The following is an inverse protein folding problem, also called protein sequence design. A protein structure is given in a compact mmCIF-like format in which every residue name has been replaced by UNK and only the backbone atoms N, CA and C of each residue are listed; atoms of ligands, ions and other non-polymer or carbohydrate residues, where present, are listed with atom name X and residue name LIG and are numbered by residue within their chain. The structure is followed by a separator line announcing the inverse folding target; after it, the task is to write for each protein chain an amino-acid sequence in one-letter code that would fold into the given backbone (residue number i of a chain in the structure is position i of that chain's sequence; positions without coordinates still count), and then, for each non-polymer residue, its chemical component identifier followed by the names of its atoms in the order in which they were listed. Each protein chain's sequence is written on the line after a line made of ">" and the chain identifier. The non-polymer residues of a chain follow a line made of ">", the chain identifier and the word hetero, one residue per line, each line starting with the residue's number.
data_IF_018406479472
#
_entry.id   IF_018406479472
#
_cell.length_a   1.000
_cell.length_b   1.000
_cell.length_c   1.000
_cell.angle_alpha   90.00
_cell.angle_beta   90.00
_cell.angle_gamma   90.00
#
_symmetry.space_group_name_H-M   'P 1'
#
loop_
_entity.id
_entity.type
_entity.pdbx_description
1 polymer ?
#
# COMPACT_ATOMS: atom_id res chain seq x y z
N UNK A 1 -6.30 -30.21 -6.84
CA UNK A 1 -7.42 -29.84 -6.69
C UNK A 1 -8.47 -28.54 -6.93
N UNK A 2 -7.91 -28.09 -7.93
CA UNK A 2 -8.45 -26.40 -7.91
C UNK A 2 -9.78 -26.48 -8.53
N UNK A 3 -10.64 -25.83 -6.91
CA UNK A 3 -11.77 -25.63 -7.66
C UNK A 3 -12.29 -24.45 -8.23
N UNK A 4 -12.67 -23.99 -9.59
CA UNK A 4 -12.89 -22.89 -10.05
C UNK A 4 -13.71 -21.88 -9.01
N UNK A 5 -13.52 -20.47 -8.12
CA UNK A 5 -14.14 -19.95 -8.32
C UNK A 5 -13.11 -18.42 -8.86
N UNK A 6 -14.21 -17.98 -10.26
CA UNK A 6 -13.84 -16.96 -10.26
C UNK A 6 -12.86 -15.97 -10.58
N UNK A 7 -11.93 -16.36 -11.96
CA UNK A 7 -11.48 -14.94 -12.42
C UNK A 7 -11.84 -13.41 -12.77
N UNK A 8 -11.18 -12.73 -12.47
CA UNK A 8 -11.75 -11.57 -12.73
C UNK A 8 -10.44 -10.10 -12.06
N UNK A 9 -9.28 -10.49 -12.31
CA UNK A 9 -8.57 -9.13 -12.21
C UNK A 9 -7.16 -9.73 -12.90
N UNK A 10 -7.34 -10.03 -14.53
CA UNK A 10 -6.28 -10.26 -15.11
C UNK A 10 -7.33 -10.22 -16.53
N UNK A 11 -7.16 -8.75 -16.78
CA UNK A 11 -7.09 -8.32 -18.04
C UNK A 11 -7.71 -6.44 -17.85
N UNK A 12 -6.23 -5.77 -18.02
CA UNK A 12 -6.53 -4.43 -18.33
C UNK A 12 -6.47 -4.89 -20.15
N UNK A 13 -7.67 -5.51 -20.73
CA UNK A 13 -8.37 -4.97 -22.44
C UNK A 13 -8.47 -3.84 -22.57
N UNK A 14 -7.71 -3.44 -23.32
CA UNK A 14 -7.51 -2.50 -24.23
C UNK A 14 -8.57 -1.20 -23.91
N UNK A 15 -7.64 -0.12 -24.78
CA UNK A 15 -8.55 1.50 -24.81
C UNK A 15 -9.63 0.86 -25.30
N UNK A 16 -11.04 0.62 -24.99
CA UNK A 16 -12.45 1.01 -25.50
C UNK A 16 -13.58 0.55 -24.91
N UNK A 17 -13.88 1.81 -23.59
CA UNK A 17 -15.42 1.66 -23.06
C UNK A 17 -14.91 2.19 -21.93
N UNK A 18 -14.45 3.40 -21.92
CA UNK A 18 -14.56 4.30 -20.37
C UNK A 18 -16.57 4.05 -20.10
N UNK A 19 -16.50 3.55 -18.98
CA UNK A 19 -17.93 3.44 -18.37
C UNK A 19 -18.06 4.66 -17.98
N UNK A 20 -19.04 5.50 -17.98
CA UNK A 20 -18.99 6.72 -17.38
C UNK A 20 -19.62 6.49 -16.15
N UNK A 21 -18.45 6.25 -14.80
CA UNK A 21 -19.09 5.76 -13.40
C UNK A 21 -20.02 7.23 -13.63
N UNK A 22 -21.21 6.90 -12.37
CA UNK A 22 -22.14 8.12 -12.09
C UNK A 22 -21.44 8.67 -11.34
N UNK A 23 -20.75 9.50 -11.23
CA UNK A 23 -20.04 10.17 -9.92
C UNK A 23 -20.98 11.29 -9.47
N UNK A 24 -21.86 11.69 -10.26
CA UNK A 24 -22.86 12.85 -10.26
C UNK A 24 -23.76 12.06 -9.58
N UNK A 25 -24.40 11.36 -9.45
CA UNK A 25 -25.08 10.36 -8.56
C UNK A 25 -24.70 10.02 -6.99
N UNK A 26 -23.82 9.36 -7.35
CA UNK A 26 -22.79 8.77 -6.29
C UNK A 26 -22.47 10.47 -5.54
N UNK A 27 -22.12 11.39 -5.65
CA UNK A 27 -21.86 12.67 -5.13
C UNK A 27 -23.27 12.79 -4.48
N UNK A 28 -24.32 13.41 -5.30
CA UNK A 28 -25.40 14.22 -4.76
C UNK A 28 -25.79 13.50 -3.56
N UNK A 29 -25.78 11.62 -3.57
CA UNK A 29 -26.21 10.97 -2.15
C UNK A 29 -25.45 11.46 -1.48
N UNK A 30 -23.74 11.20 -1.29
CA UNK A 30 -22.63 11.49 -0.01
C UNK A 30 -23.63 13.27 0.04
N UNK A 31 -23.88 14.44 -0.59
CA UNK A 31 -24.26 15.44 -0.07
C UNK A 31 -25.49 15.58 0.76
N UNK A 32 -26.42 14.60 0.39
CA UNK A 32 -27.54 14.81 1.04
C UNK A 32 -27.40 13.52 2.29
N UNK A 33 -26.49 12.70 2.52
CA UNK A 33 -26.27 12.39 3.85
C UNK A 33 -25.45 12.79 4.45
N UNK A 34 -24.58 14.03 4.00
CA UNK A 34 -24.13 14.68 4.78
C UNK A 34 -24.66 16.32 5.30
N UNK A 35 -25.84 16.69 4.57
CA UNK A 35 -26.40 18.18 4.72
C UNK A 35 -26.96 18.47 6.67
N UNK A 36 -27.14 17.02 7.16
CA UNK A 36 -27.05 17.88 8.65
C UNK A 36 -26.15 17.69 9.56
N UNK A 37 -25.12 17.65 9.01
CA UNK A 37 -23.89 16.82 10.29
C UNK A 37 -22.40 18.37 9.89
N UNK A 38 -22.13 18.63 10.72
CA UNK A 38 -20.53 19.37 10.49
C UNK A 38 -20.10 19.32 9.31
N UNK A 39 -20.03 18.32 8.69
CA UNK A 39 -19.21 18.40 7.22
C UNK A 39 -20.26 18.53 6.07
N UNK A 40 -21.39 18.75 6.14
CA UNK A 40 -22.34 19.55 5.20
C UNK A 40 -21.05 20.29 4.03
N UNK A 41 -21.23 19.70 2.96
CA UNK A 41 -20.77 20.66 1.87
C UNK A 41 -21.43 20.92 0.62
N UNK A 42 -20.96 21.89 0.04
CA UNK A 42 -21.33 22.95 -1.06
C UNK A 42 -20.94 22.25 -2.37
N UNK A 43 -20.17 21.66 -2.45
CA UNK A 43 -19.39 20.72 -3.65
C UNK A 43 -18.10 19.65 -3.66
N UNK A 44 -18.43 18.40 -4.34
CA UNK A 44 -17.56 17.62 -4.37
C UNK A 44 -16.77 17.39 -5.53
N UNK A 45 -15.67 17.75 -5.99
CA UNK A 45 -14.99 17.34 -6.90
C UNK A 45 -14.29 15.71 -6.77
N UNK A 46 -14.51 14.72 -7.86
CA UNK A 46 -13.86 13.42 -7.60
C UNK A 46 -12.51 13.57 -7.53
N UNK A 47 -11.40 13.01 -6.90
CA UNK A 47 -10.39 12.74 -6.49
C UNK A 47 -9.59 11.46 -7.54
N UNK A 48 -8.81 11.44 -8.34
CA UNK A 48 -8.01 10.49 -9.00
C UNK A 48 -7.66 9.32 -8.07
N UNK A 49 -7.30 8.10 -8.50
CA UNK A 49 -6.43 7.43 -7.64
C UNK A 49 -6.43 6.04 -7.12
N UNK A 50 -8.11 6.01 -6.68
CA UNK A 50 -8.86 4.58 -6.06
C UNK A 50 -9.23 4.31 -7.17
N UNK A 51 -8.93 2.79 -6.48
CA UNK A 51 -9.29 1.63 -7.76
C UNK A 51 -11.26 1.19 -6.93
N UNK A 52 -11.34 0.68 -5.41
CA UNK A 52 -12.08 0.33 -4.73
C UNK A 52 -13.53 1.26 -4.34
N UNK A 53 -12.97 2.47 -3.87
CA UNK A 53 -13.82 3.61 -3.29
C UNK A 53 -14.11 4.37 -4.02
N UNK A 54 -15.09 5.36 -3.82
CA UNK A 54 -15.39 6.58 -4.48
C UNK A 54 -14.41 7.48 -3.47
N UNK A 55 -13.68 8.44 -3.97
CA UNK A 55 -13.22 9.64 -3.46
C UNK A 55 -13.52 10.73 -4.02
N UNK A 56 -13.51 12.08 -3.35
CA UNK A 56 -13.90 13.39 -3.83
C UNK A 56 -13.64 13.64 -2.63
N UNK A 57 -12.88 15.55 -3.20
CA UNK A 57 -12.33 16.65 -2.14
C UNK A 57 -13.73 17.24 -2.18
N UNK A 58 -14.12 17.54 -1.14
CA UNK A 58 -15.63 18.75 -0.24
C UNK A 58 -15.13 19.74 0.13
N UNK A 59 -15.85 20.38 -0.75
CA UNK A 59 -15.95 22.15 -0.28
C UNK A 59 -16.71 22.25 0.71
N UNK A 60 -16.71 22.36 2.48
CA UNK A 60 -17.55 22.64 3.34
C UNK A 60 -18.43 23.44 2.97
N UNK A 61 -19.68 23.54 3.66
CA UNK A 61 -20.26 24.58 3.47
C UNK A 61 -19.98 25.75 4.87
N UNK A 62 -19.57 25.45 6.00
CA UNK A 62 -19.27 25.87 7.33
C UNK A 62 -17.02 25.22 7.23
N UNK A 63 -16.39 26.14 7.50
CA UNK A 63 -15.08 26.30 7.60
C UNK A 63 -14.83 25.48 9.02
N UNK A 64 -14.26 24.21 9.24
CA UNK A 64 -13.74 23.81 10.59
C UNK A 64 -13.01 24.67 11.45
N UNK A 65 -12.56 24.27 12.66
CA UNK A 65 -12.21 24.36 14.08
C UNK A 65 -10.73 25.40 13.84
N UNK A 66 -10.06 24.06 12.87
CA UNK A 66 -8.97 24.61 12.30
C UNK A 66 -8.67 24.83 10.58
N UNK A 67 -9.87 26.32 10.78
CA UNK A 67 -10.34 26.83 9.51
C UNK A 67 -9.83 26.10 7.81
N UNK A 68 -10.07 24.83 8.45
CA UNK A 68 -10.01 24.09 6.99
C UNK A 68 -11.70 24.52 6.51
N UNK A 69 -11.43 24.15 4.93
CA UNK A 69 -12.43 24.80 4.25
C UNK A 69 -12.66 23.30 3.53
N UNK A 70 -11.75 22.17 3.10
CA UNK A 70 -12.29 21.32 2.83
C UNK A 70 -11.98 19.76 3.23
N UNK A 71 -12.67 19.09 2.68
CA UNK A 71 -12.21 17.48 3.41
C UNK A 71 -12.11 16.53 2.11
N UNK A 72 -11.65 15.37 2.82
CA UNK A 72 -11.72 14.27 1.49
C UNK A 72 -12.72 13.29 2.26
N UNK A 73 -13.75 12.93 0.88
CA UNK A 73 -14.90 12.13 1.45
C UNK A 73 -14.04 10.76 0.60
N UNK A 74 -14.44 9.77 1.61
CA UNK A 74 -14.26 8.21 0.91
C UNK A 74 -15.18 7.30 0.98
N UNK A 75 -16.09 7.18 -0.05
CA UNK A 75 -17.16 6.50 0.06
C UNK A 75 -17.41 5.11 -0.63
N UNK A 76 -17.43 4.06 0.47
CA UNK A 76 -17.29 2.25 0.29
C UNK A 76 -18.64 1.91 0.26
N UNK A 77 -18.91 1.37 -1.15
CA UNK A 77 -19.46 0.45 -1.28
C UNK A 77 -19.61 -1.38 -1.29
N UNK A 78 -20.30 -1.89 -1.73
CA UNK A 78 -20.39 -3.51 -1.53
C UNK A 78 -19.59 -3.65 -3.29
N UNK A 79 -19.54 -2.93 -3.86
CA UNK A 79 -18.79 -3.31 -5.19
C UNK A 79 -17.46 -1.98 -5.36
N UNK A 80 -16.55 -2.37 -6.08
CA UNK A 80 -15.42 -1.32 -6.18
C UNK A 80 -15.72 -0.31 -7.35
N UNK A 81 -15.47 1.07 -7.07
CA UNK A 81 -16.17 2.08 -7.93
C UNK A 81 -15.36 2.01 -9.31
N UNK A 82 -14.08 1.44 -9.78
CA UNK A 82 -13.37 1.17 -10.76
C UNK A 82 -13.59 -0.27 -11.30
N UNK A 83 -13.56 -1.33 -11.27
CA UNK A 83 -13.82 -2.78 -11.67
C UNK A 83 -15.42 -2.99 -11.57
N UNK A 84 -15.51 -2.97 -13.19
CA UNK A 84 -16.75 -3.44 -12.94
C UNK A 84 -16.92 -4.99 -12.79
N UNK A 85 -17.96 -5.26 -11.80
CA UNK A 85 -18.56 -7.05 -11.26
C UNK A 85 -17.82 -7.01 -10.32
N UNK A 86 -16.88 -6.36 -9.60
CA UNK A 86 -15.90 -6.68 -8.57
C UNK A 86 -16.68 -6.19 -7.27
N UNK A 87 -16.99 -7.17 -7.02
CA UNK A 87 -17.86 -7.10 -5.37
C UNK A 87 -16.73 -6.85 -4.12
N UNK A 88 -16.75 -6.26 -3.71
CA UNK A 88 -16.03 -5.90 -1.86
C UNK A 88 -16.64 -5.54 -0.97
N UNK A 89 -16.22 -6.18 -0.24
CA UNK A 89 -17.24 -6.54 1.48
C UNK A 89 -16.63 -4.96 2.04
N UNK A 90 -18.08 -4.39 2.30
CA UNK A 90 -17.75 -3.15 3.39
C UNK A 90 -17.00 -3.07 4.93
N UNK A 91 -16.84 -4.01 4.79
CA UNK A 91 -16.74 -4.33 6.35
C UNK A 91 -15.06 -3.69 6.19
N UNK A 92 -14.24 -3.49 5.05
CA UNK A 92 -12.72 -2.62 4.93
C UNK A 92 -13.43 -1.54 5.29
N UNK A 93 -14.20 -0.50 5.20
CA UNK A 93 -14.37 0.64 5.47
C UNK A 93 -14.56 1.02 6.99
N UNK A 94 -15.03 -0.05 7.93
CA UNK A 94 -14.84 0.19 8.98
C UNK A 94 -13.69 -0.29 9.70
N UNK A 95 -13.10 -1.46 9.10
CA UNK A 95 -11.44 -1.41 9.86
C UNK A 95 -10.95 -0.24 9.86
N UNK A 96 -10.85 0.30 8.10
CA UNK A 96 -10.20 1.69 7.72
C UNK A 96 -10.30 2.77 8.92
N UNK A 97 -11.73 2.98 9.33
CA UNK A 97 -12.08 3.69 10.35
C UNK A 97 -12.23 3.70 11.68
N UNK A 98 -12.10 2.16 12.09
CA UNK A 98 -11.70 1.93 13.32
C UNK A 98 -9.71 1.71 13.50
N UNK A 99 -9.05 2.09 12.54
CA UNK A 99 -7.60 1.91 12.55
C UNK A 99 -7.20 3.26 12.70
N UNK A 100 -7.70 4.07 11.75
CA UNK A 100 -7.17 5.11 11.84
C UNK A 100 -7.69 5.80 13.01
N UNK A 101 -8.87 5.81 13.56
CA UNK A 101 -9.17 6.32 14.72
C UNK A 101 -8.26 5.94 15.91
N UNK A 102 -8.01 4.80 16.04
CA UNK A 102 -7.19 4.47 16.79
C UNK A 102 -5.56 5.30 16.96
N UNK A 103 -5.18 5.42 15.51
CA UNK A 103 -3.88 5.90 15.08
C UNK A 103 -3.73 7.37 15.52
N UNK A 104 -5.15 8.27 15.43
CA UNK A 104 -5.32 9.75 15.51
C UNK A 104 -5.42 9.52 17.30
N UNK A 105 -6.00 8.79 18.11
CA UNK A 105 -6.32 8.59 19.59
C UNK A 105 -4.60 8.76 20.16
N UNK A 106 -3.58 7.95 19.75
CA UNK A 106 -1.97 8.03 20.05
C UNK A 106 -1.45 8.64 19.70
N UNK A 107 -1.78 9.64 19.06
CA UNK A 107 -0.72 11.13 18.07
C UNK A 107 0.02 9.90 17.61
N UNK A 108 -0.03 9.88 16.50
CA UNK A 108 0.59 8.66 15.42
C UNK A 108 1.95 9.77 15.00
N UNK A 109 2.04 11.02 15.05
CA UNK A 109 2.60 12.11 14.54
C UNK A 109 4.14 11.20 15.04
N UNK A 110 4.74 10.64 14.49
CA UNK A 110 6.57 10.63 14.72
C UNK A 110 6.96 11.97 13.96
N UNK A 111 7.99 12.73 14.60
CA UNK A 111 9.30 13.66 13.91
C UNK A 111 10.36 12.84 13.88
N UNK A 112 10.94 12.83 13.29
CA UNK A 112 12.63 12.89 13.04
C UNK A 112 13.52 13.82 13.42
N UNK A 113 14.63 13.36 13.71
CA UNK A 113 15.42 14.04 14.35
C UNK A 113 15.53 14.75 13.31
N UNK A 114 15.38 14.69 11.78
CA UNK A 114 15.33 15.68 10.59
C UNK A 114 14.84 16.29 10.05
N UNK A 115 13.65 16.59 10.89
CA UNK A 115 12.47 17.65 10.76
C UNK A 115 11.36 16.87 9.89
N UNK A 116 11.92 15.36 9.68
CA UNK A 116 10.75 14.72 8.92
C UNK A 116 9.68 14.03 9.82
N UNK A 117 8.26 14.45 9.54
CA UNK A 117 7.02 14.36 9.99
C UNK A 117 6.70 12.99 9.49
N UNK A 118 6.18 11.53 9.69
CA UNK A 118 5.35 10.86 9.94
C UNK A 118 3.94 10.50 10.64
N UNK A 119 3.10 10.24 10.14
CA UNK A 119 1.55 10.48 10.62
C UNK A 119 0.56 9.89 9.95
N UNK A 120 -0.72 9.89 10.15
CA UNK A 120 -1.78 9.71 9.42
C UNK A 120 -2.85 10.69 9.44
N UNK A 121 -4.02 10.82 8.50
CA UNK A 121 -4.91 11.73 7.99
C UNK A 121 -5.56 11.55 9.56
N UNK A 122 -5.89 13.02 9.66
CA UNK A 122 -7.06 12.55 10.61
C UNK A 122 -8.47 12.37 10.18
N UNK A 123 -8.99 11.80 10.96
CA UNK A 123 -10.41 11.46 10.75
C UNK A 123 -11.37 12.05 11.38
N UNK A 124 -11.93 12.64 10.85
CA UNK A 124 -13.11 13.67 11.29
C UNK A 124 -14.73 12.59 11.61
N UNK A 125 -14.73 12.24 11.05
CA UNK A 125 -16.13 11.24 11.26
C UNK A 125 -16.11 10.17 10.34
N UNK A 126 -17.13 9.18 10.73
CA UNK A 126 -17.65 7.94 10.02
C UNK A 126 -18.99 7.69 10.12
N UNK A 127 -19.55 7.85 8.70
CA UNK A 127 -21.17 7.44 8.42
C UNK A 127 -21.08 6.10 8.36
N UNK A 128 -21.58 5.46 8.82
CA UNK A 128 -21.87 4.21 8.86
C UNK A 128 -22.63 4.06 8.19
N UNK A 129 -24.26 4.66 7.65
CA UNK A 129 -25.15 4.04 6.07
C UNK A 129 -25.16 5.45 5.71
N UNK A 130 -24.81 5.72 4.99
CA UNK A 130 -24.37 4.86 3.54
C UNK A 130 -22.63 4.74 3.32
N UNK A 131 -21.70 4.15 4.51
CA UNK A 131 -20.44 4.29 4.48
C UNK A 131 -19.60 5.46 4.07
N UNK A 132 -19.52 6.28 4.39
CA UNK A 132 -18.57 7.55 4.37
C UNK A 132 -17.81 7.84 5.33
N UNK A 133 -16.98 7.74 4.97
CA UNK A 133 -15.61 8.33 5.99
C UNK A 133 -15.62 10.14 5.40
N UNK A 134 -14.77 10.52 6.50
CA UNK A 134 -14.41 12.05 6.49
C UNK A 134 -13.52 12.23 6.67
N UNK A 135 -12.19 12.46 6.26
CA UNK A 135 -10.98 12.58 6.35
C UNK A 135 -10.26 13.95 6.67
N UNK A 136 -9.50 14.40 7.69
CA UNK A 136 -8.39 15.46 6.49
C UNK A 136 -8.37 15.53 5.01
N UNK A 137 -8.16 16.64 4.74
CA UNK A 137 -7.93 17.19 3.12
C UNK A 137 -5.91 17.95 3.42
N UNK A 138 -5.49 16.32 3.25
CA UNK A 138 -3.73 17.17 3.03
C UNK A 138 -3.49 17.80 1.64
N UNK A 139 -3.80 19.16 1.34
CA UNK A 139 -3.77 19.92 0.70
C UNK A 139 -2.61 20.32 0.81
N UNK A 140 -2.35 20.71 -0.95
CA UNK A 140 -0.75 21.28 -1.48
C UNK A 140 0.30 19.72 -1.08
N UNK A 141 -0.46 18.64 -1.02
CA UNK A 141 0.51 17.51 -0.91
C UNK A 141 0.38 16.81 -2.52
N UNK A 142 1.35 15.30 -2.63
CA UNK A 142 1.28 14.58 -4.23
C UNK A 142 1.68 13.51 -3.35
N UNK A 143 1.59 12.09 -4.11
CA UNK A 143 1.83 11.09 -3.63
C UNK A 143 3.52 10.59 -3.36
N UNK A 144 4.02 9.84 -2.83
CA UNK A 144 5.36 9.83 -2.88
C UNK A 144 5.69 8.99 -3.57
N UNK A 145 5.11 8.27 -4.31
CA UNK A 145 5.30 7.51 -5.97
C UNK A 145 5.48 9.24 -7.24
N UNK A 146 4.52 9.77 -7.49
CA UNK A 146 4.69 11.02 -7.99
C UNK A 146 5.59 11.92 -7.39
N UNK A 147 6.29 12.45 -6.02
CA UNK A 147 7.02 13.33 -5.98
C UNK A 147 8.61 12.20 -6.58
N UNK A 148 8.74 11.17 -6.24
CA UNK A 148 9.93 10.12 -7.10
C UNK A 148 9.76 10.29 -8.47
N UNK A 149 8.80 10.43 -9.26
CA UNK A 149 8.59 10.19 -10.96
C UNK A 149 8.98 12.21 -10.94
N UNK A 150 8.48 12.73 -10.71
CA UNK A 150 8.77 14.62 -10.87
C UNK A 150 9.95 15.17 -10.28
N UNK A 151 10.78 14.13 -9.68
CA UNK A 151 11.85 14.57 -9.29
C UNK A 151 12.11 15.92 -8.95
N UNK A 152 11.37 16.50 -8.13
CA UNK A 152 11.61 18.41 -7.45
C UNK A 152 12.70 18.99 -7.01
N UNK A 153 12.52 20.23 -7.37
CA UNK A 153 14.06 20.46 -7.11
C UNK A 153 14.51 20.36 -5.71
N UNK A 154 15.72 20.42 -5.20
CA UNK A 154 16.36 19.94 -3.73
C UNK A 154 16.39 18.52 -3.41
N UNK A 155 15.63 17.56 -4.21
CA UNK A 155 15.45 15.98 -4.06
C UNK A 155 16.75 15.39 -4.37
N UNK A 156 17.52 14.81 -2.99
CA UNK A 156 18.03 13.94 -3.52
C UNK A 156 18.78 12.99 -2.31
N UNK A 157 20.03 12.19 -2.51
CA UNK A 157 20.57 11.06 -1.98
C UNK A 157 20.35 11.28 -0.57
N UNK A 158 20.62 12.11 0.05
CA UNK A 158 19.93 12.55 1.58
C UNK A 158 18.93 12.46 1.95
N UNK A 159 18.08 13.50 1.52
CA UNK A 159 16.34 13.53 1.62
C UNK A 159 15.73 11.99 1.39
N UNK A 160 16.67 11.44 0.16
CA UNK A 160 15.86 10.03 -0.24
C UNK A 160 15.84 9.04 0.98
N UNK A 161 17.14 9.14 1.69
CA UNK A 161 17.69 8.62 3.05
C UNK A 161 16.90 8.62 4.50
N UNK A 162 16.69 10.14 4.65
CA UNK A 162 15.75 10.83 5.63
C UNK A 162 14.55 10.04 5.26
N UNK A 163 14.09 10.38 4.21
CA UNK A 163 12.55 9.69 3.98
C UNK A 163 12.56 8.67 4.11
N UNK A 164 12.71 7.71 3.97
CA UNK A 164 13.06 5.96 4.23
C UNK A 164 13.22 5.55 5.68
N UNK A 165 14.21 6.08 6.25
CA UNK A 165 14.51 6.12 7.40
C UNK A 165 13.07 6.51 8.39
N UNK A 166 12.77 7.60 8.07
CA UNK A 166 11.13 7.57 9.09
C UNK A 166 10.20 7.05 8.74
N UNK A 167 10.05 6.71 7.83
CA UNK A 167 9.19 5.89 7.39
C UNK A 167 9.13 4.08 7.95
N UNK A 168 10.17 3.72 7.65
CA UNK A 168 11.12 2.77 8.41
C UNK A 168 10.30 3.00 9.73
N UNK A 169 11.02 3.99 10.40
CA UNK A 169 11.17 3.98 12.18
C UNK A 169 9.32 4.56 12.43
N UNK A 170 9.00 4.83 11.68
CA UNK A 170 7.31 4.76 11.91
C UNK A 170 6.38 3.52 11.47
N UNK A 171 6.73 2.65 10.53
CA UNK A 171 6.06 1.45 10.35
C UNK A 171 6.70 0.43 11.77
N UNK A 172 7.74 0.59 12.05
CA UNK A 172 8.62 -0.07 13.29
C UNK A 172 7.73 -0.23 14.54
N UNK A 173 7.27 1.39 15.15
CA UNK A 173 6.41 1.46 16.05
C UNK A 173 5.20 1.03 15.84
N UNK A 174 4.70 1.35 14.46
CA UNK A 174 3.28 1.09 14.02
C UNK A 174 2.76 -0.53 14.77
N UNK A 175 4.07 -1.19 13.82
CA UNK A 175 4.02 -2.57 14.33
C UNK A 175 4.25 -3.45 15.66
N UNK A 176 4.55 -2.18 16.62
CA UNK A 176 4.62 -3.02 17.77
C UNK A 176 4.06 -2.39 19.08
N UNK A 177 3.23 -1.11 18.19
CA UNK A 177 2.28 -0.74 19.19
C UNK A 177 1.55 -1.33 19.95
N UNK A 178 1.74 -1.32 21.58
CA UNK A 178 0.95 -2.19 22.53
C UNK A 178 -0.43 -1.83 22.33
N UNK A 179 -1.05 -0.12 22.82
CA UNK A 179 -2.01 0.05 22.75
C UNK A 179 -3.02 -0.98 21.62
N UNK A 180 -2.67 -1.18 20.61
CA UNK A 180 -3.80 -1.62 19.83
C UNK A 180 -3.99 -3.20 20.15
N UNK A 181 -3.35 -3.84 20.94
CA UNK A 181 -3.67 -4.91 21.39
C UNK A 181 -4.47 -4.95 22.91
N UNK A 182 -5.03 -3.71 23.34
CA UNK A 182 -5.67 -3.05 24.04
C UNK A 182 -7.24 -3.28 24.20
N UNK A 183 -7.78 -2.85 22.63
CA UNK A 183 -8.66 -2.62 22.06
C UNK A 183 -9.71 -3.60 21.78
N UNK A 184 -10.21 -4.46 22.05
CA UNK A 184 -11.16 -5.15 22.02
C UNK A 184 -12.16 -4.92 20.12
N UNK A 185 -13.06 -4.30 20.41
CA UNK A 185 -13.48 -3.83 19.10
C UNK A 185 -12.69 -3.52 17.60
N UNK A 186 -11.41 -2.62 18.18
CA UNK A 186 -10.63 -2.73 16.83
C UNK A 186 -9.82 -4.02 16.37
N UNK A 187 -9.34 -4.65 17.59
CA UNK A 187 -9.16 -6.13 16.79
C UNK A 187 -10.15 -6.63 16.56
N UNK A 188 -11.58 -6.80 16.90
CA UNK A 188 -12.35 -7.87 16.29
C UNK A 188 -12.88 -7.13 15.04
N UNK A 189 -12.99 -5.64 14.70
CA UNK A 189 -13.05 -5.06 12.93
C UNK A 189 -12.08 -5.49 12.27
N UNK A 190 -11.07 -5.54 12.57
CA UNK A 190 -10.05 -5.61 11.94
C UNK A 190 -9.01 -7.30 11.54
N UNK A 191 -10.19 -8.18 12.47
CA UNK A 191 -9.92 -9.61 12.59
C UNK A 191 -10.95 -9.90 11.18
N UNK A 192 -12.41 -9.15 11.42
CA UNK A 192 -13.56 -9.17 10.25
C UNK A 192 -12.83 -9.00 9.08
N UNK A 193 -12.23 -8.13 9.15
CA UNK A 193 -12.07 -7.22 7.67
C UNK A 193 -10.67 -8.41 7.04
N UNK A 194 -9.80 -8.89 7.94
CA UNK A 194 -8.80 -10.13 7.38
C UNK A 194 -9.35 -11.21 7.32
N UNK A 195 -10.48 -11.76 7.80
CA UNK A 195 -11.07 -12.94 7.50
C UNK A 195 -11.74 -12.59 6.15
N UNK A 196 -11.88 -11.40 5.17
CA UNK A 196 -12.87 -11.07 4.75
C UNK A 196 -11.90 -10.97 3.14
N UNK A 197 -10.81 -10.89 3.47
CA UNK A 197 -9.59 -10.00 2.32
C UNK A 197 -8.53 -10.45 2.26
N UNK A 198 -7.66 -11.31 2.96
CA UNK A 198 -6.31 -11.77 3.31
C UNK A 198 -6.72 -12.89 2.32
N UNK A 199 -7.27 -13.91 2.35
CA UNK A 199 -7.27 -15.22 1.62
C UNK A 199 -7.18 -14.95 -0.24
N UNK A 200 -7.87 -13.94 0.08
CA UNK A 200 -8.69 -13.23 -1.42
C UNK A 200 -7.13 -12.52 -2.37
N UNK A 201 -6.56 -11.55 -0.94
CA UNK A 201 -5.45 -11.00 -1.36
C UNK A 201 -3.76 -11.73 -1.78
N UNK A 202 -3.53 -13.00 -1.11
CA UNK A 202 -2.68 -13.54 -0.85
C UNK A 202 -2.84 -14.32 -2.26
N UNK A 203 -3.88 -14.97 -2.64
CA UNK A 203 -3.84 -15.95 -3.91
C UNK A 203 -4.20 -15.44 -4.91
N UNK A 204 -4.33 -13.95 -4.78
CA UNK A 204 -4.62 -13.29 -5.91
C UNK A 204 -2.62 -12.85 -6.62
N UNK A 205 -2.05 -12.31 -5.42
CA UNK A 205 -0.46 -11.86 -5.57
C UNK A 205 0.28 -13.18 -5.97
N UNK A 206 0.04 -14.00 -5.51
CA UNK A 206 0.41 -15.69 -6.14
C UNK A 206 0.32 -16.10 -7.39
N UNK A 207 -1.41 -15.80 -7.59
CA UNK A 207 -1.75 -16.18 -9.52
C UNK A 207 -0.88 -15.27 -10.09
N UNK A 208 -0.92 -13.82 -9.61
CA UNK A 208 -0.10 -13.20 -10.50
C UNK A 208 1.00 -13.21 -10.76
N UNK A 209 1.87 -13.47 -9.72
CA UNK A 209 3.27 -13.93 -9.80
C UNK A 209 3.48 -15.17 -10.70
N UNK A 210 2.77 -16.40 -10.61
CA UNK A 210 2.77 -17.21 -11.29
C UNK A 210 2.32 -17.24 -12.66
N UNK A 211 1.37 -16.37 -13.07
CA UNK A 211 0.97 -16.33 -14.57
C UNK A 211 2.03 -15.56 -14.62
N UNK A 212 3.17 -14.52 -14.40
CA UNK A 212 3.73 -13.67 -15.34
C UNK A 212 4.99 -14.26 -15.28
N UNK A 213 5.75 -15.24 -14.32
CA UNK A 213 6.96 -15.91 -14.50
C UNK A 213 6.76 -16.92 -15.62
N UNK A 214 5.16 -17.90 -15.22
CA UNK A 214 5.03 -18.47 -16.82
C UNK A 214 5.63 -18.15 -17.83
N UNK A 215 4.71 -16.56 -17.98
CA UNK A 215 4.41 -16.27 -19.65
C UNK A 215 6.23 -15.64 -19.83
N UNK A 216 6.96 -15.23 -18.34
CA UNK A 216 8.13 -15.00 -19.04
C UNK A 216 9.06 -15.80 -19.64
N UNK A 217 8.69 -17.38 -19.11
CA UNK A 217 9.43 -18.22 -19.50
C UNK A 217 11.21 -18.11 -18.90
N UNK A 218 11.24 -17.27 -18.13
CA UNK A 218 12.51 -16.83 -17.42
C UNK A 218 13.16 -18.30 -16.71
N UNK A 219 12.41 -19.17 -15.74
CA UNK A 219 13.08 -20.33 -15.48
C UNK A 219 13.20 -21.76 -16.38
N UNK A 220 14.43 -22.41 -15.63
CA UNK A 220 14.51 -23.68 -16.36
C UNK A 220 12.91 -24.42 -15.37
N UNK A 221 12.57 -25.63 -16.00
CA UNK A 221 11.65 -26.38 -15.83
C UNK A 221 11.59 -27.02 -14.31
N UNK A 222 12.76 -27.41 -13.65
CA UNK A 222 12.99 -27.69 -12.52
C UNK A 222 13.09 -26.70 -11.52
N UNK A 223 13.59 -25.37 -11.86
CA UNK A 223 13.49 -24.30 -10.73
C UNK A 223 12.16 -23.84 -11.04
N UNK A 224 11.37 -24.12 -11.79
CA UNK A 224 9.97 -23.47 -11.72
C UNK A 224 8.84 -24.56 -11.17
N UNK A 225 9.58 -25.75 -10.74
CA UNK A 225 8.89 -26.94 -10.03
C UNK A 225 9.47 -26.41 -8.61
N UNK A 226 10.30 -26.20 -8.50
CA UNK A 226 10.73 -25.81 -6.89
C UNK A 226 10.43 -24.77 -6.89
N UNK A 227 9.69 -23.40 -7.82
CA UNK A 227 8.85 -22.43 -7.58
C UNK A 227 7.93 -22.56 -6.79
N UNK A 228 7.04 -23.71 -7.58
CA UNK A 228 6.01 -23.87 -7.15
C UNK A 228 5.71 -24.42 -5.99
N UNK A 229 6.15 -25.49 -5.26
CA UNK A 229 6.54 -26.34 -4.36
C UNK A 229 6.94 -25.08 -3.27
N UNK A 230 7.95 -24.31 -3.18
CA UNK A 230 8.09 -23.19 -2.35
C UNK A 230 6.81 -22.13 -1.96
N UNK A 231 5.95 -21.78 -2.81
CA UNK A 231 4.65 -20.90 -3.02
C UNK A 231 3.95 -21.60 -2.18
N UNK A 232 3.10 -22.68 -2.67
CA UNK A 232 2.56 -23.64 -2.05
C UNK A 232 2.58 -23.73 -0.34
N UNK A 233 4.05 -23.98 -0.15
CA UNK A 233 4.11 -23.91 1.37
C UNK A 233 4.03 -22.40 1.79
N UNK A 234 4.87 -21.56 1.17
CA UNK A 234 4.66 -20.07 1.59
C UNK A 234 2.98 -19.65 1.79
N UNK A 235 1.92 -20.02 1.08
CA UNK A 235 1.12 -19.44 0.65
C UNK A 235 0.20 -20.26 2.33
N UNK A 236 0.51 -21.85 2.49
CA UNK A 236 0.26 -22.21 3.24
C UNK A 236 0.11 -21.80 4.96
N UNK A 237 1.67 -21.32 5.19
CA UNK A 237 1.82 -20.97 5.81
C UNK A 237 2.04 -19.44 6.45
N UNK A 238 1.48 -18.72 5.71
CA UNK A 238 0.71 -17.38 5.62
C UNK A 238 -0.39 -17.43 6.06
N UNK A 239 -1.44 -18.47 5.43
CA UNK A 239 -2.55 -18.53 5.79
C UNK A 239 -3.11 -19.24 6.95
N UNK A 240 -2.29 -20.17 7.40
CA UNK A 240 -2.51 -20.80 8.96
C UNK A 240 -1.86 -20.15 10.27
N UNK A 241 -0.97 -18.83 10.13
CA UNK A 241 -0.91 -18.08 10.79
C UNK A 241 -1.96 -16.73 11.66
N UNK A 242 -2.18 -17.80 12.81
CA UNK A 242 -3.38 -17.52 13.70
C UNK A 242 -2.61 -15.78 14.57
N UNK A 243 -1.40 -16.05 14.78
CA UNK A 243 -0.85 -14.66 15.62
C UNK A 243 0.51 -15.34 16.19
N UNK A 244 1.35 -14.23 16.62
CA UNK A 244 3.05 -14.50 16.84
C UNK A 244 4.00 -13.53 17.05
N UNK A 245 5.19 -13.70 17.13
CA UNK A 245 6.09 -12.90 17.20
C UNK A 245 6.48 -12.69 15.47
N UNK A 246 6.27 -11.43 15.11
CA UNK A 246 6.50 -11.33 13.68
C UNK A 246 4.87 -11.11 12.69
N UNK A 247 3.89 -11.18 13.66
CA UNK A 247 2.33 -10.66 13.22
C UNK A 247 1.62 -10.09 13.85
N UNK A 248 0.74 -9.27 13.42
CA UNK A 248 -0.32 -8.12 14.34
C UNK A 248 -0.96 -7.28 12.67
N UNK A 249 -1.36 -6.43 13.54
CA UNK A 249 -1.81 -5.27 12.76
C UNK A 249 -0.69 -4.80 11.92
N UNK A 250 -0.96 -4.78 10.04
CA UNK A 250 -0.77 -4.35 9.50
C UNK A 250 -1.53 -3.96 8.13
N UNK A 251 -0.89 -2.78 7.58
CA UNK A 251 -1.68 -1.29 6.88
C UNK A 251 -2.10 -1.97 5.21
N UNK A 252 -1.32 -3.45 5.33
CA UNK A 252 -2.03 -4.64 3.87
C UNK A 252 -1.66 -3.61 2.78
N UNK A 253 -1.33 -2.59 2.70
CA UNK A 253 -0.76 -1.93 1.40
C UNK A 253 -0.04 -0.84 1.34
N UNK A 254 1.26 -1.05 2.12
CA UNK A 254 1.81 -0.07 2.54
C UNK A 254 2.72 0.37 1.57
N UNK A 255 2.43 1.48 0.85
CA UNK A 255 3.58 2.07 -0.90
C UNK A 255 3.62 3.37 -0.45
N UNK A 256 4.53 3.60 -1.72
CA UNK A 256 4.56 5.01 -2.05
C UNK A 256 3.39 5.70 -2.56
N UNK A 257 2.24 5.21 -3.15
CA UNK A 257 1.27 5.55 -3.29
C UNK A 257 0.29 5.52 -2.93
N UNK A 258 0.01 5.40 -1.70
CA UNK A 258 -0.69 5.33 -0.38
C UNK A 258 0.31 6.10 0.70
N UNK A 259 1.24 6.66 0.10
CA UNK A 259 1.84 7.70 1.60
C UNK A 259 2.08 8.88 0.18
N UNK A 260 1.12 10.42 1.30
CA UNK A 260 1.31 11.10 0.56
C UNK A 260 2.89 12.54 1.05
N UNK A 261 3.18 13.19 0.05
CA UNK A 261 4.16 14.08 0.69
C UNK A 261 3.92 15.50 0.98
N UNK A 262 4.29 16.38 1.60
CA UNK A 262 4.47 17.96 1.47
C UNK A 262 5.58 18.31 1.55
N UNK A 263 5.61 18.67 0.72
CA UNK A 263 7.38 19.00 0.17
C UNK A 263 7.51 20.32 -0.50
N UNK A 264 8.71 21.42 0.00
CA UNK A 264 9.17 22.54 -0.87
C UNK A 264 10.59 22.70 -0.86
N UNK A 265 11.36 22.83 -1.82
CA UNK A 265 12.79 23.20 -1.87
C UNK A 265 13.47 23.74 -1.04
N UNK A 266 12.62 25.43 -0.36
CA UNK A 266 12.88 26.18 0.40
C UNK A 266 12.92 25.98 1.40
N UNK A 267 12.28 24.47 2.36
CA UNK A 267 12.05 23.84 3.06
C UNK A 267 12.20 22.37 3.44
N UNK A 268 13.07 22.02 3.01
CA UNK A 268 13.44 20.74 2.78
C UNK A 268 13.73 19.93 4.03
N UNK A 269 13.95 20.39 5.29
CA UNK A 269 13.96 20.25 6.59
C UNK A 269 13.00 20.12 7.06
N UNK A 270 11.76 20.23 6.60
CA UNK A 270 10.30 20.40 6.96
C UNK A 270 9.16 19.48 6.12
N UNK A 271 9.68 18.19 5.95
CA UNK A 271 8.58 17.09 5.28
C UNK A 271 7.80 16.74 6.43
N UNK A 272 6.11 16.58 5.75
CA UNK A 272 5.23 16.08 6.02
C UNK A 272 5.23 14.74 5.68
N UNK A 273 4.89 13.71 5.90
CA UNK A 273 4.38 12.17 5.13
C UNK A 273 3.05 11.55 5.52
N UNK A 274 2.09 11.79 4.89
CA UNK A 274 0.74 10.97 5.60
C UNK A 274 0.70 10.00 4.57
N UNK A 275 0.46 8.78 5.60
CA UNK A 275 -0.20 7.14 5.48
C UNK A 275 -1.29 7.34 5.10
N UNK A 276 -1.96 6.93 4.17
CA UNK A 276 -3.35 7.24 3.91
C UNK A 276 -3.99 5.33 3.38
N UNK A 277 -5.28 5.08 2.83
CA UNK A 277 -5.68 4.24 2.38
C UNK A 277 -5.48 2.87 3.20
N UNK A 278 -5.98 2.54 4.01
CA UNK A 278 -6.45 1.84 5.80
C UNK A 278 -7.42 1.08 5.36
N UNK A 279 -7.60 0.77 4.07
CA UNK A 279 -9.17 -0.40 3.84
C UNK A 279 -8.50 -1.79 3.83
N UNK A 280 -7.01 -2.10 3.19
CA UNK A 280 -6.26 -3.66 3.74
C UNK A 280 -5.99 -3.57 4.28
N UNK A 281 -6.57 -3.19 5.89
CA UNK A 281 -5.57 -3.29 7.44
C UNK A 281 -6.59 -4.59 7.97
N UNK A 282 -5.50 -5.57 8.21
CA UNK A 282 -5.49 -6.93 8.85
C UNK A 282 -4.77 -7.55 9.52
N UNK A 283 -4.92 -8.37 10.16
CA UNK A 283 -4.05 -9.20 11.14
C UNK A 283 -2.99 -9.84 10.30
N UNK A 284 -1.91 -9.54 9.49
CA UNK A 284 -0.78 -10.25 9.28
C UNK A 284 0.47 -10.52 9.34
N UNK A 285 1.52 -10.38 8.27
CA UNK A 285 2.83 -10.91 8.35
C UNK A 285 3.33 -9.32 8.29
N UNK A 286 4.19 -8.64 9.54
CA UNK A 286 4.99 -7.35 9.25
C UNK A 286 5.55 -7.13 7.90
N UNK A 287 6.40 -8.49 7.65
CA UNK A 287 6.92 -8.23 6.22
C UNK A 287 6.03 -8.28 4.90
N UNK A 288 5.14 -8.15 4.85
CA UNK A 288 4.23 -8.12 3.64
C UNK A 288 4.25 -6.13 3.77
N UNK A 289 4.12 -5.56 4.92
CA UNK A 289 4.07 -3.87 4.48
C UNK A 289 5.49 -3.68 4.18
N UNK A 290 6.82 -3.98 4.91
CA UNK A 290 8.07 -3.35 4.11
C UNK A 290 8.11 -4.40 3.00
N UNK A 291 7.96 -5.31 2.49
CA UNK A 291 7.86 -5.90 1.31
C UNK A 291 7.44 -4.92 -0.02
N UNK A 292 6.25 -5.00 0.10
CA UNK A 292 4.99 -3.99 -0.80
C UNK A 292 5.80 -2.75 -0.73
N UNK A 293 6.47 -1.59 0.08
CA UNK A 293 6.81 -0.21 -0.10
C UNK A 293 8.36 -0.89 -0.83
N UNK A 294 9.04 -1.75 -0.57
CA UNK A 294 10.46 -1.96 -1.30
C UNK A 294 10.65 -2.31 -2.80
N UNK A 295 9.15 -3.58 -2.69
CA UNK A 295 8.86 -3.99 -3.85
C UNK A 295 8.50 -2.66 -5.33
N UNK A 296 7.83 -1.61 -4.72
CA UNK A 296 7.31 -0.61 -5.36
C UNK A 296 8.08 0.14 -5.60
N UNK A 297 9.63 0.43 -4.94
CA UNK A 297 10.35 1.25 -5.15
C UNK A 297 11.12 0.86 -6.27
N UNK A 298 11.46 -0.47 -6.11
CA UNK A 298 12.44 -1.50 -6.75
C UNK A 298 11.69 -1.02 -8.44
N UNK A 299 10.10 -1.42 -8.81
CA UNK A 299 10.03 -1.27 -10.01
C UNK A 299 9.35 0.34 -10.51
N UNK A 300 9.28 1.25 -9.23
CA UNK A 300 9.62 2.36 -9.90
C UNK A 300 10.89 2.92 -10.68
N UNK A 301 12.22 2.10 -10.25
CA UNK A 301 13.28 2.97 -10.20
C UNK A 301 14.11 2.24 -11.48
N UNK A 302 12.97 0.66 -11.84
CA UNK A 302 13.29 0.19 -12.98
C UNK A 302 12.63 1.08 -14.63
N UNK A 303 11.17 1.98 -13.99
CA UNK A 303 10.69 2.11 -15.10
C UNK A 303 10.91 3.51 -15.46
N UNK A 304 11.19 4.12 -14.21
CA UNK A 304 11.39 5.91 -14.19
C UNK A 304 12.99 6.34 -13.99
N UNK A 305 13.78 5.58 -13.81
CA UNK A 305 14.89 5.89 -13.69
C UNK A 305 15.44 6.44 -12.66
N UNK A 306 14.73 6.44 -11.55
CA UNK A 306 15.05 7.22 -10.12
C UNK A 306 16.39 6.86 -9.39
N UNK A 307 17.15 7.75 -9.21
CA UNK A 307 18.94 7.22 -9.21
C UNK A 307 19.04 7.18 -7.40
N UNK A 308 17.77 7.98 -6.73
CA UNK A 308 18.04 7.33 -5.09
C UNK A 308 16.98 6.19 -4.14
N UNK A 309 16.50 5.30 -5.75
CA UNK A 309 15.56 4.47 -5.07
C UNK A 309 16.55 3.87 -4.20
N UNK A 310 17.98 3.45 -4.17
CA UNK A 310 19.07 2.45 -3.44
C UNK A 310 18.36 2.92 -1.62
N UNK A 311 18.99 4.60 -2.33
CA UNK A 311 18.92 4.80 -0.44
C UNK A 311 17.62 5.23 0.11
N UNK A 312 16.45 5.23 -0.48
CA UNK A 312 15.34 5.25 0.32
C UNK A 312 15.28 4.12 0.53
N UNK A 313 15.62 3.02 -0.09
CA UNK A 313 15.17 1.31 0.52
C UNK A 313 16.12 1.29 1.66
N UNK A 314 17.64 1.63 1.41
CA UNK A 314 18.67 1.65 2.59
C UNK A 314 17.79 2.38 4.20
N UNK A 315 17.78 3.71 3.87
CA UNK A 315 16.60 4.15 4.75
C UNK A 315 15.71 3.66 5.52
N UNK A 316 14.88 2.91 4.41
CA UNK A 316 13.67 2.09 5.36
C UNK A 316 14.28 1.51 6.46
N UNK A 317 15.12 0.19 5.88
CA UNK A 317 15.72 -1.00 6.44
C UNK A 317 16.31 -0.27 7.34
N UNK A 318 17.24 1.24 7.55
CA UNK A 318 17.85 1.49 8.48
C UNK A 318 16.78 1.82 9.76
N UNK A 319 15.59 2.41 9.04
CA UNK A 319 14.69 2.68 9.99
C UNK A 319 13.91 1.72 10.86
N UNK A 320 13.76 1.09 9.96
CA UNK A 320 13.05 -0.14 10.48
C UNK A 320 13.52 -1.24 11.82
N UNK A 321 12.82 -1.76 12.16
CA UNK A 321 13.87 -2.60 13.78
C UNK A 321 14.60 -3.50 12.99
N UNK A 322 15.16 -3.99 13.79
CA UNK A 322 16.36 -5.56 13.15
C UNK A 322 15.92 -6.83 12.79
N UNK A 323 15.90 -7.00 11.89
CA UNK A 323 15.18 -8.56 11.68
C UNK A 323 16.16 -9.36 12.12
N UNK A 324 16.00 -10.87 11.89
CA UNK A 324 17.00 -11.69 12.37
C UNK A 324 16.80 -12.62 10.65
N UNK A 325 17.73 -13.70 10.64
CA UNK A 325 17.85 -14.15 9.44
C UNK A 325 16.75 -14.64 8.74
N UNK A 326 15.71 -15.39 9.93
CA UNK A 326 14.37 -16.13 9.12
C UNK A 326 13.43 -15.03 8.73
N UNK A 327 13.49 -13.57 9.43
CA UNK A 327 12.70 -12.23 8.95
C UNK A 327 13.06 -11.70 7.28
N UNK A 328 14.26 -11.64 7.40
CA UNK A 328 15.34 -11.01 6.01
C UNK A 328 14.80 -12.21 5.18
N UNK A 329 14.53 -13.50 4.97
CA UNK A 329 14.46 -14.51 4.39
C UNK A 329 13.23 -14.40 3.81
N UNK A 330 11.83 -14.30 5.14
CA UNK A 330 10.55 -14.34 4.77
C UNK A 330 10.39 -12.45 4.16
N UNK A 331 11.00 -11.02 4.32
CA UNK A 331 10.84 -10.05 3.60
C UNK A 331 11.46 -10.62 2.52
N UNK A 332 12.34 -10.68 1.72
CA UNK A 332 12.43 -11.34 0.20
C UNK A 332 11.52 -12.14 -0.35
N UNK A 333 10.89 -13.19 0.30
CA UNK A 333 10.08 -13.76 0.08
C UNK A 333 9.03 -13.08 -0.96
N UNK A 334 8.73 -12.04 0.31
CA UNK A 334 7.51 -11.19 -0.60
C UNK A 334 7.34 -10.44 -1.07
N UNK A 335 8.86 -9.76 -1.30
CA UNK A 335 9.30 -8.85 -1.99
C UNK A 335 9.04 -9.45 -3.63
N UNK A 336 10.28 -10.78 -3.64
CA UNK A 336 9.96 -11.33 -5.07
C UNK A 336 8.36 -11.87 -5.35
N UNK A 337 7.49 -12.18 -4.68
CA UNK A 337 6.06 -11.97 -5.09
C UNK A 337 5.09 -10.49 -5.55
N UNK A 338 5.90 -9.62 -4.61
CA UNK A 338 4.72 -8.12 -5.15
C UNK A 338 5.91 -7.35 -6.28
N UNK A 339 7.00 -8.02 -6.20
CA UNK A 339 7.71 -6.87 -7.52
C UNK A 339 5.98 -7.21 -8.91
N UNK A 340 5.67 -8.33 -9.05
CA UNK A 340 5.24 -8.72 -10.39
C UNK A 340 3.48 -8.29 -10.00
N UNK A 341 3.36 -7.55 -9.23
CA UNK A 341 2.23 -6.37 -9.04
C UNK A 341 2.41 -4.72 -9.39
N UNK A 342 3.41 -4.62 -10.44
CA UNK A 342 3.47 -3.77 -11.02
C UNK A 342 2.71 -2.89 -11.38
N UNK A 343 1.51 -3.41 -11.90
CA UNK A 343 -0.07 -2.72 -12.68
C UNK A 343 -0.30 -1.62 -12.00
N UNK A 344 -0.27 -1.74 -10.61
CA UNK A 344 -0.49 -0.68 -9.61
C UNK A 344 0.34 0.57 -9.73
N UNK A 345 1.25 0.43 -10.57
CA UNK A 345 2.82 1.14 -10.07
C UNK A 345 3.08 1.91 -11.40
N UNK A 346 2.78 1.06 -12.54
CA UNK A 346 2.91 1.66 -13.87
C UNK A 346 1.96 1.97 -14.54
N UNK A 347 1.96 3.62 -14.73
CA UNK A 347 0.82 3.78 -15.65
C UNK A 347 0.79 3.89 -17.10
N UNK A 348 2.39 3.92 -17.53
CA UNK A 348 2.85 3.88 -18.87
C UNK A 348 4.44 3.08 -19.05
N UNK A 349 4.48 2.29 -19.99
CA UNK A 349 5.43 1.38 -20.04
C UNK A 349 6.33 1.30 -21.11
N UNK A 350 6.23 2.75 -21.64
CA UNK A 350 6.84 3.16 -22.79
C UNK A 350 7.45 2.44 -23.98
N UNK A 351 8.67 2.57 -24.44
CA UNK A 351 9.44 1.70 -25.17
C UNK A 351 10.38 1.00 -24.43
N UNK A 352 10.25 -0.49 -24.77
CA UNK A 352 11.15 -1.42 -24.47
C UNK A 352 10.56 -2.24 -23.06
N UNK A 353 9.33 -1.46 -22.20
CA UNK A 353 8.67 -2.04 -21.32
C UNK A 353 8.40 -3.17 -21.35
N UNK A 354 8.09 -4.14 -22.23
CA UNK A 354 7.64 -5.55 -22.25
C UNK A 354 9.01 -6.22 -22.28
N UNK A 355 9.76 -5.66 -22.58
CA UNK A 355 11.33 -6.24 -22.23
C UNK A 355 11.75 -6.35 -20.79
N UNK A 356 11.66 -5.07 -20.30
CA UNK A 356 11.88 -4.72 -18.64
C UNK A 356 10.77 -6.00 -17.83
N UNK A 357 9.19 -5.57 -17.94
CA UNK A 357 9.10 -6.75 -17.54
C UNK A 357 9.23 -7.97 -17.41
N UNK A 358 9.45 -8.68 -18.82
CA UNK A 358 10.32 -9.79 -17.83
C UNK A 358 11.67 -10.23 -17.84
N UNK A 359 11.97 -9.10 -17.58
CA UNK A 359 13.63 -8.73 -16.84
C UNK A 359 12.83 -9.01 -15.32
N UNK A 360 11.97 -8.31 -15.02
CA UNK A 360 11.71 -7.94 -13.67
C UNK A 360 11.19 -9.36 -13.35
N UNK A 361 10.40 -10.25 -14.39
CA UNK A 361 9.44 -11.50 -13.81
C UNK A 361 10.68 -12.30 -13.12
N UNK A 362 11.63 -12.57 -14.01
CA UNK A 362 13.03 -12.85 -14.10
C UNK A 362 13.65 -12.80 -13.04
N UNK A 363 13.93 -11.75 -12.46
CA UNK A 363 14.69 -11.47 -11.25
C UNK A 363 13.25 -11.54 -10.14
N UNK A 364 12.05 -11.36 -10.24
CA UNK A 364 11.33 -11.56 -8.90
C UNK A 364 11.15 -13.01 -8.25
N UNK A 365 11.15 -13.56 -9.73
CA UNK A 365 10.93 -15.89 -9.77
C UNK A 365 12.62 -15.98 -8.96
N UNK A 366 13.90 -15.44 -9.02
CA UNK A 366 15.06 -15.57 -8.57
C UNK A 366 14.82 -15.16 -7.34
N UNK A 367 14.59 -13.68 -6.59
CA UNK A 367 14.41 -13.06 -5.46
C UNK A 367 13.21 -14.38 -4.84
N UNK A 368 12.43 -14.84 -4.92
CA UNK A 368 11.53 -15.55 -4.34
C UNK A 368 12.08 -17.04 -4.09
N UNK A 369 12.83 -17.60 -5.15
CA UNK A 369 13.51 -19.06 -4.89
C UNK A 369 14.62 -19.20 -4.11
N UNK A 370 15.75 -17.91 -4.47
CA UNK A 370 16.57 -17.86 -3.47
C UNK A 370 16.60 -17.45 -1.95
N UNK A 371 15.36 -16.63 -1.62
CA UNK A 371 14.98 -16.34 -0.59
C UNK A 371 13.91 -17.79 0.42
N UNK A 372 13.15 -18.94 -0.30
CA UNK A 372 13.41 -19.92 0.31
C UNK A 372 14.35 -20.95 0.02
N UNK A 373 15.46 -20.65 -0.71
CA UNK A 373 16.64 -21.43 -0.40
C UNK A 373 17.25 -21.22 0.87
N UNK A 374 17.43 -19.65 0.59
CA UNK A 374 18.26 -18.90 2.39
C UNK A 374 19.54 -19.19 1.73
N UNK A 375 19.54 -18.91 0.72
CA UNK A 375 20.69 -18.12 -0.53
C UNK A 375 21.24 -17.02 0.25
N UNK A 376 22.33 -16.87 1.39
CA UNK A 376 22.59 -15.44 1.54
C UNK A 376 23.31 -14.63 0.32
N UNK A 377 24.63 -15.65 0.25
CA UNK A 377 25.50 -15.43 -1.01
C UNK A 377 25.02 -14.41 -2.43
N UNK A 378 23.66 -14.89 -2.28
CA UNK A 378 23.00 -14.33 -3.70
C UNK A 378 22.43 -13.09 -3.23
N UNK A 379 22.29 -12.76 -2.10
CA UNK A 379 21.53 -11.37 -2.34
C UNK A 379 22.11 -10.33 -1.43
N UNK A 380 24.04 -10.92 -0.76
CA UNK A 380 24.39 -9.90 -0.74
C UNK A 380 25.61 -9.40 -1.30
N UNK A 381 25.37 -10.13 -2.81
CA UNK A 381 26.09 -9.68 -4.24
C UNK A 381 25.04 -9.50 -5.46
N UNK A 382 23.67 -8.76 -4.65
CA UNK A 382 22.74 -8.30 -5.50
C UNK A 382 22.07 -7.05 -5.36
N UNK A 383 21.05 -6.88 -5.99
CA UNK A 383 20.24 -5.60 -5.97
C UNK A 383 19.61 -5.02 -4.71
N UNK A 384 19.26 -6.07 -4.18
CA UNK A 384 18.46 -6.33 -2.71
C UNK A 384 19.41 -6.25 -1.49
N UNK A 385 21.05 -6.36 -2.01
CA UNK A 385 22.09 -6.14 -0.88
C UNK A 385 21.14 -5.61 0.33
N UNK A 386 20.69 -4.60 0.41
CA UNK A 386 20.15 -3.50 1.87
C UNK A 386 19.16 -4.18 2.34
N UNK A 387 18.98 -5.50 1.91
CA UNK A 387 18.21 -6.76 3.51
C UNK A 387 19.25 -7.05 4.03
N UNK A 388 20.29 -7.45 3.47
CA UNK A 388 20.90 -8.13 4.07
C UNK A 388 22.72 -7.63 5.05
N UNK A 389 22.59 -6.61 4.68
CA UNK A 389 24.09 -5.34 5.04
C UNK A 389 23.86 -5.66 6.42
#
# INVERSE_FOLDING_TARGET
>A
MFVNTEAHFSKRQSVESKVVVDHEHIASQILLSLANTRYACVDCVPLEGGAINYIYRATLSCPLHDQNETVVLKHGLGHAANIRDLQTPVIRCFAEAALVKALNSLDSGNTSSNGIMVRTPRLYDFVNDPCILVFEDFSGSMTLQDFFNDRPEGYNADIATAIGNSLGKWLSWFHTEPQFATTEELAMTVKMNSNAIRKRLMSWYLKNFFDKVQASQALPADSLMRLVAHAKAFLSKELDKQSGNNSGFIHGDYSPRNTLIQYTAENSNDITLCVVDWETCQFGSYMQDIARFIADIYVLSHFNGNEFSVQLMDGIMKGYRRLNEEELFQLAAYIGILLLNWEFVIVDDGPGGDELKMTIAAFAANVFLKACEKDREWFTNGDLRCLFN
#
